data_IF_972479644555
#
_entry.id   IF_972479644555
#
_cell.length_a   1.000
_cell.length_b   1.000
_cell.length_c   1.000
_cell.angle_alpha   90.00
_cell.angle_beta   90.00
_cell.angle_gamma   90.00
#
_symmetry.space_group_name_H-M   'P 1'
#
loop_
_entity.id
_entity.type
_entity.pdbx_description
1 polymer ?
#
# COMPACT_ATOMS: atom_id res chain seq x y z
N UNK A 1 -42.34 11.41 -10.86
CA UNK A 1 -40.89 11.76 -9.83
C UNK A 1 -40.02 12.88 -10.69
N UNK A 2 -39.75 12.86 -12.01
CA UNK A 2 -39.36 13.71 -12.65
C UNK A 2 -40.17 15.54 -12.81
N UNK A 3 -41.24 15.64 -12.05
CA UNK A 3 -42.37 16.92 -12.22
C UNK A 3 -42.24 17.20 -10.44
N UNK A 4 -41.56 16.76 -9.81
CA UNK A 4 -41.51 17.03 -8.59
C UNK A 4 -40.42 17.90 -7.87
N UNK A 5 -39.31 17.61 -8.83
CA UNK A 5 -38.17 18.10 -8.61
C UNK A 5 -37.96 19.74 -9.17
N UNK A 6 -38.77 19.99 -9.95
CA UNK A 6 -38.39 21.34 -10.51
C UNK A 6 -39.69 21.70 -9.97
N UNK A 7 -40.21 22.15 -8.95
CA UNK A 7 -41.16 22.52 -8.11
C UNK A 7 -40.14 22.78 -6.67
N UNK A 8 -39.01 22.80 -6.55
CA UNK A 8 -38.48 22.72 -5.31
C UNK A 8 -37.49 23.98 -5.62
N UNK A 9 -37.29 24.29 -6.89
CA UNK A 9 -35.94 24.77 -7.18
C UNK A 9 -36.47 26.37 -7.48
N UNK A 10 -37.88 27.39 -7.25
CA UNK A 10 -37.83 28.41 -8.06
C UNK A 10 -38.17 29.40 -6.96
N UNK A 11 -37.89 29.23 -5.44
CA UNK A 11 -37.74 30.57 -4.23
C UNK A 11 -36.47 30.72 -4.04
N UNK A 12 -35.59 31.65 -4.78
CA UNK A 12 -34.67 32.02 -4.03
C UNK A 12 -34.64 33.15 -4.33
N UNK A 13 -34.89 34.77 -3.79
CA UNK A 13 -34.66 36.16 -4.27
C UNK A 13 -33.64 36.46 -4.50
N UNK A 14 -33.78 37.43 -5.93
CA UNK A 14 -32.57 37.72 -6.97
C UNK A 14 -32.25 39.16 -6.04
N UNK A 15 -30.82 39.58 -5.41
CA UNK A 15 -30.39 40.67 -5.08
C UNK A 15 -28.92 40.98 -6.15
N UNK A 16 -29.09 42.14 -6.72
CA UNK A 16 -28.46 42.54 -7.49
C UNK A 16 -27.36 43.22 -6.52
N UNK A 17 -26.20 43.13 -6.47
CA UNK A 17 -25.60 44.63 -5.76
C UNK A 17 -24.25 44.31 -6.63
N UNK A 18 -24.07 45.50 -7.43
CA UNK A 18 -22.46 45.98 -7.86
C UNK A 18 -21.18 45.61 -7.50
N UNK A 19 -20.64 45.37 -8.65
CA UNK A 19 -18.75 45.00 -9.07
C UNK A 19 -18.33 46.33 -7.92
N UNK A 20 -17.41 46.42 -7.34
CA UNK A 20 -16.40 46.84 -6.38
C UNK A 20 -15.13 46.03 -6.30
N UNK A 21 -14.06 46.36 -6.52
CA UNK A 21 -12.86 46.20 -6.50
C UNK A 21 -12.10 45.89 -4.52
N UNK A 22 -12.31 44.80 -4.68
CA UNK A 22 -11.35 43.80 -3.68
C UNK A 22 -9.92 43.96 -3.72
N UNK A 23 -9.06 44.70 -3.52
CA UNK A 23 -7.34 44.38 -3.37
C UNK A 23 -7.25 43.03 -2.91
N UNK A 24 -5.72 42.86 -2.88
CA UNK A 24 -5.02 41.80 -3.43
C UNK A 24 -4.49 41.24 -1.68
N UNK A 25 -5.34 40.45 -1.31
CA UNK A 25 -4.05 39.69 -0.31
C UNK A 25 -3.01 39.20 -0.29
N UNK A 26 -2.30 39.26 0.31
CA UNK A 26 -0.82 39.10 0.25
C UNK A 26 -1.02 37.92 1.80
N UNK A 27 -0.96 36.68 0.52
CA UNK A 27 -0.82 35.30 1.26
C UNK A 27 0.08 34.75 2.29
N UNK A 28 -0.32 35.36 3.63
CA UNK A 28 0.33 34.83 4.60
C UNK A 28 -0.13 33.78 5.18
N UNK A 29 0.30 32.40 5.00
CA UNK A 29 0.23 31.24 5.12
C UNK A 29 0.85 30.83 6.48
N UNK A 30 -0.04 31.45 7.52
CA UNK A 30 0.23 30.48 8.63
C UNK A 30 0.01 28.90 9.11
N UNK A 31 0.91 28.42 8.99
CA UNK A 31 0.57 26.77 9.07
C UNK A 31 0.42 26.68 10.50
N UNK A 32 -1.44 25.87 10.31
CA UNK A 32 -1.68 25.11 11.37
C UNK A 32 -0.57 24.52 12.19
N UNK A 33 -0.40 24.65 13.48
CA UNK A 33 0.79 23.77 14.31
C UNK A 33 -0.02 22.89 14.30
N UNK A 34 1.31 21.61 13.56
CA UNK A 34 1.29 20.14 13.43
C UNK A 34 0.90 19.36 14.94
N UNK A 35 -0.27 18.66 14.78
CA UNK A 35 -0.54 18.53 15.97
C UNK A 35 -0.27 17.00 16.34
N UNK A 36 1.07 16.82 17.44
CA UNK A 36 1.13 15.65 17.86
C UNK A 36 0.44 14.21 17.44
N UNK A 37 1.45 13.51 16.95
CA UNK A 37 0.33 11.95 16.74
C UNK A 37 -0.27 11.75 17.92
N UNK A 38 -1.13 10.62 17.76
CA UNK A 38 -1.77 9.70 18.78
C UNK A 38 -1.83 8.77 19.23
N UNK A 39 -2.30 7.85 19.73
CA UNK A 39 -2.43 6.36 19.58
C UNK A 39 -3.96 6.24 19.34
N UNK A 40 -3.71 5.08 18.64
CA UNK A 40 -5.50 4.93 18.27
C UNK A 40 -6.42 4.39 19.81
N UNK A 41 -7.13 5.32 20.01
CA UNK A 41 -8.38 4.94 21.10
C UNK A 41 -9.19 3.32 21.48
N UNK A 42 -9.34 2.65 22.75
CA UNK A 42 -9.53 1.53 22.64
C UNK A 42 -11.37 1.68 22.29
N UNK A 43 -11.95 3.00 22.03
CA UNK A 43 -13.40 2.81 21.77
C UNK A 43 -12.88 3.35 20.29
N UNK A 44 -12.20 2.87 19.61
CA UNK A 44 -11.89 3.70 17.87
C UNK A 44 -11.58 2.15 18.03
N UNK A 45 -11.53 1.11 17.87
CA UNK A 45 -10.82 -0.31 17.64
C UNK A 45 -12.19 -1.20 17.64
N UNK A 46 -12.55 -1.33 16.25
CA UNK A 46 -13.74 -2.33 16.37
C UNK A 46 -13.04 -3.96 17.09
N UNK A 47 -14.33 -4.22 17.20
CA UNK A 47 -14.21 -6.00 18.09
C UNK A 47 -15.19 -6.84 16.54
N UNK A 48 -14.23 -7.34 15.94
CA UNK A 48 -14.07 -8.83 14.65
C UNK A 48 -14.50 -9.97 15.23
N UNK A 49 -14.53 -10.48 16.22
CA UNK A 49 -14.71 -11.31 17.13
C UNK A 49 -15.84 -12.25 16.46
N UNK A 50 -16.93 -11.66 16.47
CA UNK A 50 -18.35 -12.04 15.52
C UNK A 50 -18.46 -12.98 14.21
N UNK A 51 -17.12 -12.09 13.92
CA UNK A 51 -17.10 -12.56 12.21
C UNK A 51 -15.77 -13.95 12.29
N UNK A 52 -15.59 -13.28 12.98
CA UNK A 52 -14.28 -15.43 13.08
C UNK A 52 -15.20 -16.66 13.73
N UNK A 53 -15.83 -16.01 14.65
CA UNK A 53 -16.39 -17.29 15.42
C UNK A 53 -17.91 -17.98 14.38
N UNK A 54 -17.96 -17.01 13.21
CA UNK A 54 -19.00 -17.54 12.23
C UNK A 54 -17.92 -18.49 11.29
N UNK A 55 -16.71 -18.02 10.68
CA UNK A 55 -15.89 -18.75 10.33
C UNK A 55 -15.43 -19.96 10.36
N UNK A 56 -15.39 -19.81 11.87
CA UNK A 56 -15.11 -21.40 12.22
C UNK A 56 -15.94 -22.35 12.94
N UNK A 57 -17.42 -21.50 12.75
CA UNK A 57 -18.39 -22.56 12.56
C UNK A 57 -19.02 -23.30 10.78
N UNK A 58 -18.66 -22.37 10.08
CA UNK A 58 -18.74 -23.15 8.63
C UNK A 58 -17.81 -23.73 8.48
N UNK A 59 -16.05 -23.42 8.51
CA UNK A 59 -15.26 -24.78 8.96
C UNK A 59 -16.05 -25.81 9.44
N UNK A 60 -16.75 -26.15 10.55
CA UNK A 60 -17.11 -27.20 10.88
C UNK A 60 -18.33 -28.09 10.45
N UNK A 61 -19.17 -27.28 9.22
CA UNK A 61 -20.02 -27.83 8.41
C UNK A 61 -21.62 -27.36 9.75
N UNK A 62 -21.07 -26.94 10.36
CA UNK A 62 -22.43 -26.82 11.30
C UNK A 62 -23.76 -26.26 10.72
N UNK A 63 -24.90 -26.63 10.38
CA UNK A 63 -26.21 -26.14 9.38
C UNK A 63 -26.51 -24.98 9.92
N UNK A 64 -26.57 -24.35 11.35
CA UNK A 64 -27.36 -23.33 12.37
C UNK A 64 -26.19 -22.32 12.67
N UNK A 65 -26.65 -21.05 11.89
CA UNK A 65 -26.03 -19.55 12.35
C UNK A 65 -27.00 -19.57 13.55
N UNK A 66 -27.08 -18.68 14.16
CA UNK A 66 -28.17 -18.13 15.15
C UNK A 66 -28.77 -16.37 14.25
N UNK A 67 -29.75 -16.13 14.33
CA UNK A 67 -30.14 -15.14 13.58
C UNK A 67 -29.45 -14.10 14.23
N UNK A 68 -29.37 -14.13 15.50
CA UNK A 68 -28.73 -13.29 16.44
C UNK A 68 -26.68 -12.83 15.78
N UNK A 69 -26.27 -14.02 15.67
CA UNK A 69 -24.63 -13.80 14.94
C UNK A 69 -24.82 -13.33 13.67
N UNK A 70 -25.67 -13.20 12.70
CA UNK A 70 -25.87 -12.71 11.74
C UNK A 70 -26.04 -11.61 11.53
N UNK A 71 -26.66 -10.59 12.32
CA UNK A 71 -27.17 -9.48 12.48
C UNK A 71 -26.09 -8.67 13.30
N UNK A 72 -25.36 -9.61 14.08
CA UNK A 72 -23.96 -9.07 14.64
C UNK A 72 -23.37 -8.63 13.91
N UNK A 73 -23.19 -9.44 12.89
CA UNK A 73 -21.67 -9.72 11.65
C UNK A 73 -22.69 -8.31 11.08
N UNK A 74 -23.38 -8.10 10.21
CA UNK A 74 -23.96 -7.32 9.55
C UNK A 74 -23.71 -5.70 10.03
N UNK A 75 -24.25 -5.46 11.58
CA UNK A 75 -23.63 -4.30 12.11
C UNK A 75 -22.37 -4.41 12.33
N UNK A 76 -21.28 -5.16 12.78
CA UNK A 76 -20.01 -4.89 12.89
C UNK A 76 -19.65 -4.35 11.02
N UNK A 77 -20.36 -4.97 10.39
CA UNK A 77 -19.71 -4.16 8.85
C UNK A 77 -20.37 -3.03 8.60
N UNK A 78 -21.13 -2.65 8.82
CA UNK A 78 -22.05 -1.41 8.61
C UNK A 78 -21.08 -0.46 9.34
N UNK A 79 -20.87 -0.54 10.85
CA UNK A 79 -20.24 0.37 11.48
C UNK A 79 -18.88 0.63 10.84
N UNK A 80 -17.91 -0.60 10.46
CA UNK A 80 -16.89 -0.56 9.98
C UNK A 80 -16.70 0.23 8.13
N UNK A 81 -17.90 0.25 7.66
CA UNK A 81 -18.09 0.85 6.18
C UNK A 81 -18.60 2.64 6.60
N UNK A 82 -19.45 2.70 8.05
CA UNK A 82 -19.29 4.19 8.44
C UNK A 82 -18.65 4.97 8.72
N UNK A 83 -17.62 4.23 9.68
CA UNK A 83 -16.14 4.56 10.15
C UNK A 83 -14.95 4.78 8.99
N UNK A 84 -15.11 4.05 7.64
CA UNK A 84 -14.06 4.37 6.44
C UNK A 84 -14.94 5.26 5.60
N UNK A 85 -15.97 5.45 5.67
CA UNK A 85 -16.66 6.62 4.92
C UNK A 85 -16.37 8.15 6.23
N UNK A 86 -16.44 7.95 6.98
CA UNK A 86 -16.76 9.66 7.62
C UNK A 86 -15.12 9.79 8.28
N UNK A 87 -14.02 8.44 8.70
CA UNK A 87 -12.86 8.98 8.87
C UNK A 87 -11.80 8.71 7.64
N UNK A 88 -12.02 7.37 7.06
CA UNK A 88 -10.94 7.06 5.51
C UNK A 88 -10.20 6.06 6.54
N UNK A 89 -10.19 5.68 7.55
CA UNK A 89 -9.62 4.02 7.93
C UNK A 89 -10.48 3.49 9.46
N UNK A 90 -10.26 2.65 9.45
CA UNK A 90 -10.46 1.74 10.58
C UNK A 90 -9.66 1.06 11.10
N UNK A 91 -9.59 0.62 12.72
CA UNK A 91 -8.86 -0.48 13.17
C UNK A 91 -9.69 -1.31 14.19
N UNK A 92 -9.29 -2.63 13.98
CA UNK A 92 -10.00 -4.09 14.06
C UNK A 92 -9.27 -4.71 14.88
N UNK A 93 -9.86 -5.69 16.18
CA UNK A 93 -9.53 -6.82 16.94
C UNK A 93 -10.08 -7.49 16.87
N UNK A 94 -9.32 -9.01 17.37
CA UNK A 94 -10.38 -10.14 17.16
C UNK A 94 -11.14 -11.21 16.43
N UNK A 95 -10.55 -10.68 14.69
CA UNK A 95 -10.55 -11.15 13.83
C UNK A 95 -9.97 -12.37 13.68
N UNK A 96 -8.47 -12.29 14.24
CA UNK A 96 -7.55 -13.08 14.41
C UNK A 96 -6.98 -13.53 15.75
N UNK A 97 -7.13 -14.50 16.43
CA UNK A 97 -6.33 -14.84 17.93
C UNK A 97 -4.78 -14.24 17.80
N UNK A 98 -3.61 -14.85 18.64
CA UNK A 98 -2.59 -14.59 19.12
C UNK A 98 -2.25 -15.78 18.38
N UNK A 99 -2.57 -16.85 18.31
CA UNK A 99 -2.42 -18.80 17.76
C UNK A 99 -1.91 -18.36 16.46
N UNK A 100 -3.11 -17.85 15.75
CA UNK A 100 -3.40 -17.72 14.35
C UNK A 100 -2.59 -16.78 13.82
N UNK A 101 -2.06 -15.53 14.91
CA UNK A 101 -1.29 -14.90 14.08
C UNK A 101 0.23 -15.13 14.27
N UNK A 102 0.84 -16.13 15.35
CA UNK A 102 2.03 -16.86 15.68
C UNK A 102 2.07 -18.07 14.56
N UNK A 103 0.91 -18.43 13.88
CA UNK A 103 1.09 -19.59 13.05
C UNK A 103 1.61 -19.13 11.58
N UNK A 104 0.84 -17.89 11.19
CA UNK A 104 1.49 -17.09 10.19
C UNK A 104 2.38 -16.31 10.02
N UNK A 105 2.91 -15.99 11.20
CA UNK A 105 4.71 -15.48 11.44
C UNK A 105 5.72 -16.87 11.25
N UNK A 106 5.42 -17.71 11.86
CA UNK A 106 5.90 -19.14 11.62
C UNK A 106 6.01 -20.08 10.50
N UNK A 107 5.18 -19.78 9.24
CA UNK A 107 4.65 -19.91 8.36
C UNK A 107 5.68 -18.49 7.14
N UNK A 108 5.75 -17.33 7.86
CA UNK A 108 6.72 -16.16 6.99
C UNK A 108 8.56 -16.30 7.44
N UNK A 109 8.68 -17.01 8.66
CA UNK A 109 10.14 -16.94 8.85
C UNK A 109 10.25 -18.12 8.82
N UNK A 110 9.54 -19.30 7.81
CA UNK A 110 10.46 -20.21 7.18
C UNK A 110 10.54 -19.74 5.96
N UNK A 111 9.69 -18.57 5.43
CA UNK A 111 9.93 -18.24 3.95
C UNK A 111 11.04 -16.79 4.07
N UNK A 112 11.95 -16.41 4.82
CA UNK A 112 12.92 -15.55 5.69
C UNK A 112 14.18 -15.29 4.39
N UNK A 113 14.57 -16.57 3.93
CA UNK A 113 15.20 -16.55 3.01
C UNK A 113 15.17 -15.89 1.53
N UNK A 114 13.59 -15.46 1.24
CA UNK A 114 12.92 -15.89 -0.20
C UNK A 114 12.52 -14.24 0.00
N UNK A 115 12.82 -13.53 1.24
CA UNK A 115 12.34 -12.00 0.68
C UNK A 115 13.42 -11.31 0.65
N UNK A 116 12.85 -10.35 -0.26
CA UNK A 116 14.20 -9.31 -1.02
C UNK A 116 13.85 -7.76 -0.61
N UNK A 117 14.35 -6.78 -0.61
CA UNK A 117 14.50 -5.70 -0.18
C UNK A 117 13.15 -5.15 -1.35
N UNK A 118 12.36 -4.33 -0.63
CA UNK A 118 11.28 -3.60 -1.44
C UNK A 118 11.68 -2.95 -1.92
N UNK A 119 10.84 -3.01 -3.29
CA UNK A 119 10.81 -1.37 -4.13
C UNK A 119 9.73 -0.01 -4.08
N UNK A 120 9.76 0.88 -4.05
CA UNK A 120 9.26 2.64 -4.04
C UNK A 120 9.04 2.11 -5.51
N UNK A 121 7.85 3.22 -6.02
CA UNK A 121 7.34 3.73 -7.35
C UNK A 121 7.81 5.04 -7.09
N UNK A 122 8.59 5.65 -8.68
CA UNK A 122 8.46 6.56 -8.21
C UNK A 122 8.17 7.61 -9.56
N UNK A 123 7.20 8.01 -9.20
CA UNK A 123 6.02 8.70 -10.56
C UNK A 123 5.21 8.86 -10.43
N UNK A 124 4.24 10.24 -11.04
CA UNK A 124 3.17 10.94 -10.70
C UNK A 124 2.34 9.65 -11.54
N UNK A 125 1.94 8.70 -12.45
CA UNK A 125 1.05 8.26 -13.47
C UNK A 125 1.22 6.73 -13.13
N UNK A 126 0.62 5.84 -13.41
CA UNK A 126 0.81 4.37 -13.05
C UNK A 126 2.11 3.67 -14.89
N UNK A 127 1.62 4.42 -15.96
CA UNK A 127 2.59 4.26 -16.98
C UNK A 127 3.86 4.68 -16.83
N UNK A 128 4.41 5.92 -16.30
CA UNK A 128 5.27 6.60 -16.31
C UNK A 128 6.05 6.68 -15.21
N UNK A 129 7.38 5.99 -14.84
CA UNK A 129 7.73 6.17 -13.21
C UNK A 129 8.80 4.85 -13.49
N UNK A 130 9.08 4.81 -12.04
CA UNK A 130 10.39 3.49 -12.21
C UNK A 130 10.40 2.92 -10.75
N UNK A 131 10.82 1.87 -10.68
CA UNK A 131 10.41 0.59 -9.72
C UNK A 131 11.83 0.95 -8.99
N UNK A 132 12.29 1.23 -7.62
CA UNK A 132 13.67 1.04 -6.99
C UNK A 132 13.30 0.89 -5.60
N UNK A 133 14.59 0.24 -5.32
CA UNK A 133 15.26 0.27 -4.01
C UNK A 133 15.68 1.26 -3.15
N UNK A 134 15.18 1.74 -2.23
CA UNK A 134 15.41 2.79 -0.91
C UNK A 134 15.17 2.26 0.21
N UNK A 135 16.57 1.66 0.92
CA UNK A 135 16.16 1.29 2.24
C UNK A 135 16.13 2.37 2.96
N UNK A 136 16.42 3.67 2.74
CA UNK A 136 16.49 4.97 3.77
C UNK A 136 14.75 5.55 3.81
N UNK A 137 14.16 5.30 2.51
CA UNK A 137 12.90 5.51 2.34
C UNK A 137 11.55 4.63 2.98
N UNK A 138 12.42 3.18 2.63
CA UNK A 138 11.38 2.27 2.65
C UNK A 138 12.21 0.63 2.65
N UNK A 139 12.53 0.29 4.42
CA UNK A 139 13.59 -0.63 4.79
C UNK A 139 13.31 -2.16 4.87
N UNK A 140 11.65 -2.29 4.54
CA UNK A 140 11.01 -3.60 4.51
C UNK A 140 12.04 -4.71 3.41
N UNK A 141 11.73 -6.07 3.78
CA UNK A 141 11.80 -6.87 3.30
C UNK A 141 10.42 -7.51 2.54
N UNK A 142 9.83 -7.54 1.31
CA UNK A 142 9.05 -8.11 1.07
C UNK A 142 8.59 -9.61 0.31
N UNK A 143 7.87 -10.19 0.57
CA UNK A 143 7.53 -11.62 -0.30
C UNK A 143 6.25 -11.20 -0.28
N UNK A 144 6.05 -11.45 -1.76
CA UNK A 144 4.91 -11.58 -2.70
C UNK A 144 4.25 -13.15 -2.54
N UNK A 145 3.06 -13.65 -2.21
CA UNK A 145 2.42 -14.32 -1.89
C UNK A 145 0.75 -14.87 -2.74
N UNK A 146 0.88 -15.76 -3.52
CA UNK A 146 -0.23 -15.81 -4.76
C UNK A 146 -1.14 -15.63 -3.55
N UNK A 147 -2.57 -14.85 -4.61
CA UNK A 147 -3.67 -14.19 -3.63
C UNK A 147 -4.73 -15.10 -3.63
N UNK A 148 -4.75 -16.64 -3.31
CA UNK A 148 -5.67 -17.57 -3.42
C UNK A 148 -5.71 -18.42 -4.79
N UNK A 149 -6.12 -19.72 -4.24
CA UNK A 149 -6.25 -20.81 -5.79
C UNK A 149 -7.76 -21.07 -5.70
N UNK A 150 -8.51 -21.39 -6.55
CA UNK A 150 -10.10 -21.39 -6.33
C UNK A 150 -10.84 -22.71 -5.95
N UNK A 151 -9.81 -23.53 -5.87
CA UNK A 151 -9.94 -25.04 -5.44
C UNK A 151 -10.19 -25.04 -4.08
N UNK A 152 -9.54 -23.62 -3.05
CA UNK A 152 -9.24 -23.83 -1.66
C UNK A 152 -10.53 -22.13 -1.36
N UNK A 153 -10.89 -21.27 -2.30
CA UNK A 153 -11.74 -20.68 -2.05
C UNK A 153 -12.98 -20.62 -1.36
N UNK A 154 -13.31 -19.81 -0.14
CA UNK A 154 -14.79 -19.63 0.38
C UNK A 154 -15.29 -18.44 -0.49
N UNK A 155 -14.05 -17.68 -1.58
CA UNK A 155 -14.82 -16.19 -1.57
C UNK A 155 -14.17 -16.02 -3.15
N UNK A 156 -14.81 -15.63 -4.18
CA UNK A 156 -13.98 -15.00 -5.63
C UNK A 156 -13.41 -14.17 -5.68
N UNK A 157 -12.65 -13.79 -4.83
CA UNK A 157 -11.37 -12.91 -5.26
C UNK A 157 -10.26 -13.40 -5.00
N UNK A 158 -10.06 -13.86 -7.06
CA UNK A 158 -8.67 -13.99 -7.47
C UNK A 158 -8.64 -13.72 -8.92
N UNK A 159 -7.05 -13.00 -8.63
CA UNK A 159 -6.59 -13.50 -9.87
C UNK A 159 -5.50 -14.50 -10.50
N UNK A 160 -6.53 -15.56 -10.25
CA UNK A 160 -6.31 -16.70 -10.23
C UNK A 160 -5.89 -17.22 -11.90
N UNK A 161 -6.57 -16.62 -12.90
CA UNK A 161 -6.66 -16.48 -14.15
C UNK A 161 -5.57 -16.60 -15.15
N UNK A 162 -4.40 -16.02 -14.19
CA UNK A 162 -3.28 -15.64 -15.32
C UNK A 162 -1.78 -16.48 -14.82
N UNK A 163 -1.79 -17.73 -13.65
CA UNK A 163 -0.62 -17.36 -13.27
C UNK A 163 0.21 -18.69 -12.70
N UNK A 164 -1.16 -19.64 -12.53
CA UNK A 164 -0.33 -21.32 -12.01
C UNK A 164 -1.16 -22.48 -12.36
N UNK A 165 -0.68 -23.07 -12.85
CA UNK A 165 -1.18 -24.65 -13.30
C UNK A 165 -0.74 -25.67 -12.52
N UNK A 166 -1.18 -26.99 -12.37
CA UNK A 166 -0.46 -28.01 -12.04
C UNK A 166 0.65 -28.31 -12.27
N UNK A 167 1.29 -28.05 -13.61
CA UNK A 167 2.83 -28.28 -13.78
C UNK A 167 3.67 -27.08 -12.83
N UNK A 168 3.46 -25.81 -12.53
CA UNK A 168 4.05 -25.13 -11.38
C UNK A 168 4.25 -25.52 -9.96
N UNK A 169 3.65 -27.08 -9.70
CA UNK A 169 4.07 -27.53 -8.87
C UNK A 169 4.99 -29.01 -8.68
N UNK A 170 5.91 -29.15 -7.62
CA UNK A 170 6.72 -30.64 -7.46
C UNK A 170 6.49 -32.10 -7.06
N UNK A 171 6.27 -32.97 -7.78
CA UNK A 171 5.67 -33.99 -7.18
C UNK A 171 6.06 -34.11 -5.04
N UNK A 172 4.92 -34.35 -4.68
CA UNK A 172 5.01 -34.56 -2.87
C UNK A 172 4.54 -32.69 -2.69
N UNK A 173 4.49 -31.34 -3.86
CA UNK A 173 4.02 -30.75 -2.88
C UNK A 173 2.18 -30.40 -3.52
N UNK A 174 1.41 -29.75 -2.53
CA UNK A 174 0.07 -29.94 -2.75
C UNK A 174 0.10 -28.45 -3.95
N UNK A 175 -0.82 -29.57 -4.80
CA UNK A 175 -1.14 -28.21 -6.08
C UNK A 175 -1.86 -27.23 -5.76
N UNK A 176 -2.67 -27.20 -4.52
CA UNK A 176 -3.52 -26.06 -3.60
C UNK A 176 -3.00 -25.02 -2.57
N UNK A 177 -1.44 -25.45 -2.64
CA UNK A 177 -0.60 -24.43 -1.22
C UNK A 177 -0.11 -23.14 -2.04
N UNK A 178 -0.34 -22.22 -1.45
CA UNK A 178 -0.08 -20.57 -2.03
C UNK A 178 1.75 -20.49 -1.94
N UNK A 179 1.75 -19.79 -3.14
CA UNK A 179 3.62 -20.39 -3.86
C UNK A 179 3.83 -18.71 -3.86
N UNK A 180 5.08 -18.53 -3.62
CA UNK A 180 5.67 -17.17 -4.26
C UNK A 180 5.51 -16.95 -5.68
N UNK A 181 5.04 -15.71 -6.14
CA UNK A 181 4.49 -14.90 -7.32
C UNK A 181 6.01 -15.73 -7.99
N UNK A 182 6.91 -15.14 -7.58
CA UNK A 182 7.69 -15.45 -8.50
C UNK A 182 8.71 -16.18 -8.92
N UNK A 183 8.75 -17.11 -10.48
CA UNK A 183 9.19 -18.41 -10.88
C UNK A 183 9.85 -18.69 -10.42
N UNK A 184 11.40 -17.73 -10.41
CA UNK A 184 12.64 -17.13 -9.72
C UNK A 184 13.26 -18.05 -8.20
N UNK A 185 12.22 -17.40 -7.46
CA UNK A 185 12.21 -17.61 -6.07
C UNK A 185 11.31 -19.38 -6.12
N UNK A 186 10.61 -19.57 -6.24
CA UNK A 186 10.14 -20.98 -6.17
C UNK A 186 10.99 -22.13 -7.20
N UNK A 187 11.70 -21.67 -7.83
CA UNK A 187 13.11 -22.59 -8.46
C UNK A 187 14.25 -22.46 -7.74
N UNK A 188 14.30 -21.92 -6.74
CA UNK A 188 16.12 -21.30 -5.75
C UNK A 188 15.57 -22.22 -4.39
N UNK A 189 14.10 -21.99 -4.17
CA UNK A 189 13.66 -22.76 -3.14
C UNK A 189 13.38 -24.31 -3.42
N UNK A 190 13.33 -24.57 -4.65
CA UNK A 190 13.63 -26.35 -5.10
C UNK A 190 14.75 -27.02 -4.95
N UNK A 191 15.98 -26.27 -5.42
CA UNK A 191 17.44 -26.45 -5.54
C UNK A 191 18.23 -26.20 -4.23
N UNK A 192 17.61 -25.33 -3.32
CA UNK A 192 18.57 -25.16 -1.93
C UNK A 192 18.13 -26.25 -0.98
N UNK A 193 17.19 -27.19 -1.29
CA UNK A 193 16.40 -28.28 -0.37
C UNK A 193 16.99 -29.57 -0.96
N UNK A 194 17.18 -29.38 -2.66
CA UNK A 194 17.97 -30.69 -2.66
C UNK A 194 19.40 -31.15 -2.36
N UNK A 195 19.83 -30.20 -1.73
CA UNK A 195 20.45 -30.16 -1.19
C UNK A 195 20.69 -30.85 0.26
N UNK A 196 21.33 -31.91 0.50
CA UNK A 196 21.91 -32.06 2.10
C UNK A 196 22.27 -31.30 3.06
N UNK A 197 21.40 -30.18 3.13
CA UNK A 197 22.46 -29.12 4.10
C UNK A 197 22.43 -29.37 4.96
N UNK A 198 23.96 -28.89 6.14
CA UNK A 198 23.57 -29.03 7.81
C UNK A 198 23.21 -28.54 8.93
N UNK A 199 23.00 -29.10 9.82
CA UNK A 199 22.31 -28.56 10.86
C UNK A 199 23.05 -27.17 11.22
N UNK A 200 22.20 -26.71 11.45
CA UNK A 200 22.90 -25.27 12.23
C UNK A 200 21.09 -24.72 13.01
N UNK A 201 21.29 -24.93 14.73
CA UNK A 201 20.55 -24.17 15.26
C UNK A 201 19.13 -25.23 15.45
N UNK A 202 18.68 -25.96 15.82
CA UNK A 202 17.39 -26.23 16.56
C UNK A 202 16.08 -25.93 16.12
N UNK A 203 15.80 -25.77 14.70
CA UNK A 203 15.19 -25.68 13.97
C UNK A 203 14.66 -26.73 13.26
N UNK A 204 13.19 -27.31 13.17
CA UNK A 204 12.76 -28.74 12.68
C UNK A 204 13.15 -29.00 11.48
N UNK A 205 13.61 -29.88 10.33
CA UNK A 205 13.95 -30.13 9.54
C UNK A 205 12.47 -29.58 8.53
N UNK A 206 12.17 -28.85 7.98
CA UNK A 206 10.33 -28.86 6.95
C UNK A 206 10.95 -30.19 5.93
N UNK A 207 9.96 -30.97 5.81
CA UNK A 207 9.85 -31.94 5.26
C UNK A 207 9.34 -31.29 3.67
N UNK A 208 9.92 -31.65 2.47
CA UNK A 208 9.34 -31.40 1.59
C UNK A 208 7.95 -31.43 1.24
N UNK A 209 6.91 -32.52 1.63
CA UNK A 209 5.52 -32.64 1.55
C UNK A 209 4.99 -30.92 2.52
N UNK A 210 5.94 -30.36 3.42
CA UNK A 210 5.14 -29.66 4.56
C UNK A 210 5.38 -27.90 3.73
N UNK A 211 6.29 -27.84 2.02
CA UNK A 211 6.21 -26.74 1.83
C UNK A 211 4.86 -26.12 1.34
N UNK A 212 5.46 -25.02 1.62
CA UNK A 212 4.13 -24.15 0.81
C UNK A 212 2.65 -24.45 1.36
N UNK A 213 2.17 -25.60 2.67
CA UNK A 213 1.39 -25.60 2.81
C UNK A 213 0.38 -24.26 3.53
N UNK A 214 0.91 -23.28 3.86
CA UNK A 214 0.64 -21.86 3.67
C UNK A 214 -0.74 -21.60 4.15
N UNK A 215 -1.31 -22.91 5.47
CA UNK A 215 -2.85 -23.22 5.67
C UNK A 215 -3.23 -21.95 6.30
N UNK A 216 -2.34 -21.11 7.04
CA UNK A 216 -2.64 -20.13 8.11
C UNK A 216 -2.97 -18.77 7.74
N UNK A 217 -1.87 -18.46 6.46
CA UNK A 217 -2.13 -17.70 5.55
C UNK A 217 -3.67 -17.42 4.91
N UNK A 218 -3.90 -18.90 4.29
CA UNK A 218 -4.83 -19.13 3.08
C UNK A 218 -5.96 -18.73 4.03
N UNK A 219 -5.95 -19.25 5.68
CA UNK A 219 -7.34 -19.06 5.94
C UNK A 219 -7.11 -17.47 6.94
N UNK A 220 -6.11 -16.50 6.81
CA UNK A 220 -6.32 -15.23 6.93
C UNK A 220 -6.83 -14.66 5.78
N UNK A 221 -6.65 -15.08 4.40
CA UNK A 221 -7.31 -13.89 3.66
C UNK A 221 -8.87 -14.59 3.47
N UNK A 222 -8.80 -15.68 3.44
CA UNK A 222 -10.46 -16.17 3.77
C UNK A 222 -11.66 -14.93 4.46
N UNK A 223 -10.36 -14.44 5.92
CA UNK A 223 -11.14 -13.66 6.87
C UNK A 223 -11.54 -12.49 6.49
N UNK A 224 -10.15 -12.06 5.63
CA UNK A 224 -10.11 -10.40 5.55
C UNK A 224 -11.09 -10.54 4.27
N UNK A 225 -11.23 -11.42 3.38
CA UNK A 225 -12.14 -11.63 2.19
C UNK A 225 -13.75 -11.50 2.61
N UNK A 226 -14.06 -12.41 3.79
CA UNK A 226 -15.26 -12.54 4.21
C UNK A 226 -15.71 -11.29 4.82
N UNK A 227 -14.96 -10.42 5.48
CA UNK A 227 -14.81 -9.00 6.29
C UNK A 227 -15.33 -8.55 4.69
N UNK A 228 -14.82 -7.63 3.85
CA UNK A 228 -15.02 -7.28 2.33
C UNK A 228 -16.12 -7.23 1.95
N UNK A 229 -16.32 -8.88 1.90
CA UNK A 229 -17.97 -9.21 1.33
C UNK A 229 -18.91 -8.73 2.38
N UNK A 230 -18.92 -8.71 3.25
CA UNK A 230 -19.68 -8.00 4.77
C UNK A 230 -19.73 -6.08 4.31
N UNK A 231 -18.80 -5.81 4.08
CA UNK A 231 -18.41 -4.72 3.87
C UNK A 231 -19.31 -3.78 2.62
N UNK A 232 -19.42 -4.65 1.43
CA UNK A 232 -19.90 -4.96 -0.08
C UNK A 232 -21.25 -4.46 0.32
N UNK A 233 -22.01 -5.55 1.23
CA UNK A 233 -23.71 -5.63 1.42
C UNK A 233 -24.01 -4.48 2.98
N UNK A 234 -23.12 -3.73 3.26
CA UNK A 234 -23.73 -3.20 4.31
C UNK A 234 -23.96 -1.82 3.77
N UNK A 235 -25.35 -1.34 4.39
CA UNK A 235 -25.98 -0.21 4.08
C UNK A 235 -25.10 1.04 4.09
N UNK A 236 -24.87 1.97 2.80
CA UNK A 236 -23.97 2.93 2.83
C UNK A 236 -22.41 3.04 2.69
N UNK A 237 -21.78 1.50 1.88
CA UNK A 237 -20.86 0.72 1.18
C UNK A 237 -20.19 2.31 0.92
N UNK A 238 -20.30 3.05 0.15
CA UNK A 238 -19.37 4.07 -0.22
C UNK A 238 -18.89 3.80 -1.32
N UNK A 239 -17.73 4.35 -0.86
CA UNK A 239 -15.98 3.61 -1.82
C UNK A 239 -16.07 1.98 -1.85
N UNK A 240 -16.93 1.25 -1.50
CA UNK A 240 -16.42 0.29 -0.97
C UNK A 240 -17.43 -0.96 -2.34
N UNK A 241 -18.75 -0.40 -2.63
CA UNK A 241 -19.40 -0.75 -3.50
C UNK A 241 -18.98 -1.59 -4.48
N UNK A 242 -17.66 -1.00 -4.85
CA UNK A 242 -17.41 -1.86 -6.14
C UNK A 242 -16.20 -2.42 -6.24
N UNK A 243 -15.86 -2.71 -4.82
CA UNK A 243 -14.78 -4.44 -4.70
C UNK A 243 -15.15 -5.24 -5.11
N UNK A 244 -14.16 -5.99 -6.08
CA UNK A 244 -14.20 -7.10 -6.69
C UNK A 244 -13.13 -7.48 -6.89
N UNK A 245 -11.78 -7.39 -6.79
CA UNK A 245 -10.60 -8.43 -6.62
C UNK A 245 -9.87 -7.97 -5.68
N UNK A 246 -8.77 -8.37 -5.27
CA UNK A 246 -7.61 -7.98 -4.74
C UNK A 246 -6.18 -8.25 -4.95
N UNK A 247 -5.25 -7.73 -4.43
CA UNK A 247 -3.93 -8.04 -5.40
C UNK A 247 -3.57 -9.65 -4.17
N UNK A 248 -2.17 -10.24 -4.98
CA UNK A 248 -1.46 -11.42 -4.06
C UNK A 248 -1.19 -10.90 -2.52
N UNK A 249 -0.91 -11.53 -1.88
CA UNK A 249 -0.68 -11.34 -0.21
C UNK A 249 1.30 -10.70 -0.23
N UNK A 250 0.88 -9.46 0.02
CA UNK A 250 2.25 -9.00 0.13
C UNK A 250 2.82 -9.06 1.66
N UNK A 251 3.86 -10.15 1.66
CA UNK A 251 4.16 -10.16 2.96
C UNK A 251 5.36 -9.08 3.15
N UNK A 252 5.44 -8.50 4.80
CA UNK A 252 6.95 -7.11 4.92
C UNK A 252 7.18 -7.68 6.37
N UNK A 253 8.82 -7.83 6.23
CA UNK A 253 9.13 -7.65 7.56
C UNK A 253 10.17 -6.50 7.22
N UNK A 254 10.14 -5.68 8.53
CA UNK A 254 10.87 -4.53 8.87
C UNK A 254 12.01 -5.32 10.03
N UNK A 255 13.26 -4.88 9.85
CA UNK A 255 13.95 -5.60 10.71
C UNK A 255 14.35 -4.45 11.35
N UNK A 256 15.16 -5.48 12.66
CA UNK A 256 15.64 -4.53 14.00
C UNK A 256 16.48 -3.45 13.71
N UNK A 257 16.81 -2.55 12.80
CA UNK A 257 17.87 -1.65 12.32
C UNK A 257 17.57 -0.27 11.84
N UNK A 258 15.81 0.06 13.04
CA UNK A 258 15.36 1.11 12.57
C UNK A 258 14.55 1.58 11.02
N UNK A 259 14.26 0.14 10.54
CA UNK A 259 14.08 0.22 9.43
C UNK A 259 12.90 0.92 9.42
N UNK A 260 12.26 1.63 8.22
CA UNK A 260 10.80 2.36 8.59
C UNK A 260 10.08 2.56 6.86
N UNK A 261 9.38 3.09 6.78
CA UNK A 261 8.19 3.22 5.33
C UNK A 261 8.22 4.99 5.59
N UNK A 262 9.04 5.77 4.74
CA UNK A 262 8.73 6.82 5.11
C UNK A 262 6.96 7.36 4.09
N UNK A 263 6.47 8.52 4.91
CA UNK A 263 5.03 9.12 4.69
C UNK A 263 4.66 9.15 3.36
N UNK A 264 3.68 8.18 2.45
CA UNK A 264 3.07 7.96 1.20
C UNK A 264 1.90 7.38 1.02
N UNK A 265 1.31 7.93 0.01
CA UNK A 265 -0.23 7.18 -0.07
C UNK A 265 0.05 6.12 -1.23
N UNK A 266 -0.76 4.91 -1.09
CA UNK A 266 -0.14 3.55 -1.70
C UNK A 266 -0.79 3.99 -3.39
N UNK A 267 -1.94 4.02 -3.24
CA UNK A 267 -2.59 4.92 -4.49
C UNK A 267 -2.59 5.98 -5.17
N UNK A 268 -0.95 6.56 -5.86
CA UNK A 268 -1.05 7.94 -6.37
C UNK A 268 -1.43 8.07 -7.73
N UNK A 269 -1.64 6.55 -8.15
CA UNK A 269 -1.18 6.73 -10.09
C UNK A 269 -2.37 6.53 -10.43
N UNK A 270 -3.96 6.01 -9.75
CA UNK A 270 -4.49 5.63 -9.81
C UNK A 270 -4.83 4.62 -10.27
N UNK A 271 -4.20 3.46 -9.57
CA UNK A 271 -4.12 2.11 -10.79
C UNK A 271 -4.82 0.89 -10.02
N UNK A 272 -6.65 1.62 -9.66
CA UNK A 272 -7.62 0.69 -8.77
C UNK A 272 -7.23 0.37 -7.40
N UNK A 273 -6.30 -0.06 -6.77
CA UNK A 273 -6.18 -0.03 -5.44
C UNK A 273 -7.15 1.00 -4.36
N UNK A 274 -8.27 0.45 -3.79
CA UNK A 274 -9.09 1.13 -3.11
C UNK A 274 -9.01 1.06 -1.91
N UNK A 275 -8.55 -0.11 -0.95
CA UNK A 275 -8.94 -0.49 0.12
C UNK A 275 -7.76 -0.95 0.59
N UNK A 276 -6.80 -0.83 1.77
CA UNK A 276 -5.54 -1.07 1.92
C UNK A 276 -6.09 -1.77 3.12
N UNK A 277 -5.57 -3.28 3.27
CA UNK A 277 -5.50 -4.03 4.43
C UNK A 277 -4.17 -4.30 4.98
N UNK A 278 -4.01 -3.77 6.33
CA UNK A 278 -2.73 -4.27 7.17
C UNK A 278 -2.85 -5.24 7.82
N UNK A 279 -2.70 -6.62 8.02
CA UNK A 279 -2.47 -7.82 9.38
C UNK A 279 -0.96 -7.77 9.94
N UNK A 280 -1.25 -7.79 10.96
CA UNK A 280 -0.33 -7.96 12.06
C UNK A 280 0.12 -9.17 13.18
N UNK A 281 1.49 -9.51 12.94
CA UNK A 281 1.83 -10.83 13.63
C UNK A 281 2.69 -10.32 14.88
N UNK A 282 2.87 -9.28 15.42
CA UNK A 282 3.84 -9.00 16.26
C UNK A 282 3.37 -9.68 17.85
N UNK A 283 3.69 -10.14 18.58
CA UNK A 283 3.53 -10.72 20.09
C UNK A 283 3.97 -9.69 20.64
N UNK A 284 3.56 -9.33 21.75
CA UNK A 284 4.49 -9.04 22.96
C UNK A 284 4.47 -7.32 22.66
N UNK A 285 4.04 -6.54 21.35
CA UNK A 285 4.70 -5.00 21.31
C UNK A 285 4.25 -4.26 21.99
N UNK A 286 5.32 -3.64 22.62
CA UNK A 286 5.57 -2.44 23.78
C UNK A 286 5.46 -0.95 23.34
N UNK A 287 5.27 -0.25 23.98
CA UNK A 287 5.50 1.25 23.51
C UNK A 287 7.30 1.31 23.20
N UNK A 288 7.47 0.84 23.09
CA UNK A 288 9.44 0.57 23.09
C UNK A 288 9.87 0.58 21.32
N UNK A 289 9.10 -0.10 21.19
CA UNK A 289 9.22 -1.01 19.80
C UNK A 289 9.18 -0.42 18.76
N UNK A 290 8.15 1.09 18.80
CA UNK A 290 8.43 1.85 17.76
C UNK A 290 7.49 0.68 16.56
N UNK A 291 7.44 0.94 15.31
CA UNK A 291 7.29 0.42 14.08
C UNK A 291 5.59 0.79 14.17
N UNK A 292 5.03 1.83 14.56
CA UNK A 292 3.62 2.16 14.56
C UNK A 292 3.43 2.88 13.07
N UNK A 293 1.95 2.13 12.46
CA UNK A 293 2.07 2.60 11.41
C UNK A 293 1.00 4.13 11.83
N UNK A 294 1.57 4.73 11.36
CA UNK A 294 1.04 6.40 11.89
C UNK A 294 0.32 6.99 10.53
N UNK A 295 -1.23 7.27 10.86
CA UNK A 295 -1.94 7.66 9.61
C UNK A 295 -2.01 9.31 9.80
N UNK A 296 -2.75 10.07 8.73
CA UNK A 296 -2.59 11.27 8.82
C UNK A 296 -4.27 11.59 8.04
N UNK A 297 -4.97 11.57 8.77
CA UNK A 297 -6.05 12.00 8.18
C UNK A 297 -6.64 13.31 7.97
N UNK A 298 -6.91 13.76 7.01
CA UNK A 298 -7.14 15.14 6.91
C UNK A 298 -7.42 16.11 7.63
N UNK A 299 -7.64 17.16 7.94
CA UNK A 299 -8.63 17.66 8.95
C UNK A 299 -8.08 17.48 10.42
N UNK A 300 -7.29 15.98 10.69
CA UNK A 300 -7.93 16.27 11.58
C UNK A 300 -6.11 15.66 12.40
N UNK A 301 -5.99 14.79 13.98
CA UNK A 301 -4.51 15.06 14.10
C UNK A 301 -4.39 13.33 13.90
N UNK A 302 -2.90 13.06 13.74
CA UNK A 302 -2.70 11.81 13.18
C UNK A 302 -2.95 10.77 14.04
N UNK A 303 -2.68 9.65 13.54
CA UNK A 303 -3.26 8.40 14.34
C UNK A 303 -1.83 7.28 14.44
N UNK A 304 -1.57 6.89 16.07
CA UNK A 304 -1.00 5.83 15.65
C UNK A 304 -1.78 4.40 16.14
N UNK A 305 -1.13 3.36 15.31
CA UNK A 305 -1.23 2.26 15.87
C UNK A 305 -0.35 1.39 15.38
N UNK A 306 -0.37 0.64 17.22
CA UNK A 306 0.64 -0.23 17.43
C UNK A 306 0.62 -1.74 16.49
N UNK A 307 1.53 -2.12 15.56
CA UNK A 307 1.70 -3.56 15.30
C UNK A 307 1.48 -4.64 15.75
N UNK A 308 -0.01 -4.61 16.33
CA UNK A 308 -0.10 -5.57 17.82
C UNK A 308 -0.71 -7.07 16.50
N UNK A 309 0.00 -8.09 17.19
CA UNK A 309 -0.57 -9.71 16.27
C UNK A 309 -2.25 -9.21 16.51
N UNK A 310 -2.84 -10.22 15.15
CA UNK A 310 -4.20 -9.92 15.10
C UNK A 310 -4.95 -8.58 15.05
N UNK A 311 -4.04 -7.43 15.38
CA UNK A 311 -5.08 -6.40 14.95
C UNK A 311 -5.04 -6.36 13.28
N UNK A 312 -5.85 -5.70 12.60
CA UNK A 312 -6.20 -4.90 11.60
C UNK A 312 -6.63 -3.85 11.20
N UNK A 313 -5.60 -2.95 10.41
CA UNK A 313 -5.74 -2.02 9.58
C UNK A 313 -6.35 -1.70 8.75
N UNK A 314 -7.39 -0.64 8.26
CA UNK A 314 -7.95 -0.80 6.61
C UNK A 314 -7.79 0.96 6.78
N UNK A 315 -7.81 1.13 5.26
CA UNK A 315 -8.04 2.62 5.01
C UNK A 315 -7.53 2.70 3.54
N UNK A 316 -8.25 4.02 3.13
CA UNK A 316 -9.02 4.21 1.29
C UNK A 316 -6.98 4.21 0.66
N UNK A 317 -6.70 3.29 0.43
CA UNK A 317 -5.00 3.41 -0.62
C UNK A 317 -5.43 4.98 -1.09
N UNK A 318 -6.12 5.73 -1.61
CA UNK A 318 -5.58 7.26 -2.84
C UNK A 318 -5.77 8.16 -1.84
N UNK A 319 -6.36 7.90 -0.30
CA UNK A 319 -6.46 9.42 0.44
C UNK A 319 -5.76 9.08 1.64
N UNK A 320 -5.54 8.22 2.07
CA UNK A 320 -4.64 7.84 3.48
C UNK A 320 -3.33 8.16 3.13
N UNK A 321 -2.83 9.49 3.58
CA UNK A 321 -1.21 9.63 3.84
C UNK A 321 -0.50 8.79 5.32
N UNK A 322 0.07 8.02 5.06
CA UNK A 322 0.52 6.90 6.10
C UNK A 322 2.13 7.00 6.20
N UNK A 323 2.81 6.53 7.36
CA UNK A 323 4.04 5.93 7.21
C UNK A 323 3.89 4.90 8.38
N UNK A 324 5.03 3.90 7.96
CA UNK A 324 5.56 3.22 9.12
C UNK A 324 6.84 3.65 9.81
N UNK A 325 6.68 3.97 11.47
CA UNK A 325 7.85 4.92 12.17
C UNK A 325 8.72 3.68 11.72
N UNK A 326 10.22 4.06 13.10
CA UNK A 326 10.93 3.43 12.84
C UNK A 326 11.34 2.24 13.93
N UNK A 327 11.26 1.14 13.31
CA UNK A 327 11.05 -0.03 13.97
C UNK A 327 12.43 -0.76 14.63
N UNK A 328 12.04 -0.96 15.97
CA UNK A 328 13.19 -1.57 17.39
C UNK A 328 13.32 -2.78 17.38
N UNK A 329 12.83 -3.38 16.16
CA UNK A 329 12.42 -4.92 16.52
C UNK A 329 11.86 -5.74 14.87
N UNK A 330 11.98 -6.35 14.72
CA UNK A 330 11.50 -7.27 13.51
C UNK A 330 10.04 -7.12 13.79
N UNK A 331 9.21 -6.67 13.07
CA UNK A 331 7.79 -6.31 12.47
C UNK A 331 7.41 -6.95 11.17
N UNK A 332 6.58 -7.62 11.29
CA UNK A 332 5.97 -8.34 10.66
C UNK A 332 4.15 -8.20 10.21
N UNK A 333 4.38 -8.02 8.97
CA UNK A 333 3.22 -7.61 8.29
C UNK A 333 2.64 -8.28 7.49
N UNK A 334 1.35 -8.50 6.74
CA UNK A 334 0.40 -9.29 5.89
C UNK A 334 -0.27 -7.88 5.27
N UNK A 335 -0.23 -7.87 3.56
CA UNK A 335 -0.76 -6.35 3.63
C UNK A 335 -1.64 -7.27 2.11
N UNK A 336 -2.49 -6.61 1.75
CA UNK A 336 -3.13 -6.81 0.60
C UNK A 336 -4.21 -5.55 0.53
N UNK A 337 -4.37 -5.30 -0.91
CA UNK A 337 -4.88 -3.87 -1.82
C UNK A 337 -6.72 -4.38 -2.34
N UNK A 338 -7.65 -4.47 -1.74
CA UNK A 338 -8.53 -4.38 -2.57
C UNK A 338 -9.08 -3.56 -3.41
N UNK A 339 -9.33 -3.74 -4.77
CA UNK A 339 -9.62 -2.90 -5.80
C UNK A 339 -10.95 -2.73 -5.78
N UNK A 340 -11.30 -1.23 -6.53
CA UNK A 340 -12.28 -0.98 -7.17
C UNK A 340 -12.40 -1.33 -8.70
N UNK A 341 -13.21 -1.73 -9.17
CA UNK A 341 -13.55 -2.78 -10.55
C UNK A 341 -13.34 -1.34 -11.66
N UNK A 342 -14.03 -0.63 -11.52
CA UNK A 342 -14.15 0.55 -12.48
C UNK A 342 -12.91 1.56 -12.57
N UNK A 343 -12.06 2.19 -11.66
CA UNK A 343 -10.62 2.35 -11.87
C UNK A 343 -9.85 1.46 -12.18
N UNK A 344 -9.80 0.07 -11.91
CA UNK A 344 -9.32 -0.56 -12.21
C UNK A 344 -9.01 -0.89 -13.73
N UNK A 345 -10.44 -0.98 -14.33
CA UNK A 345 -10.59 -1.44 -15.61
C UNK A 345 -10.50 -0.29 -16.50
N UNK A 346 -10.48 1.36 -16.22
CA UNK A 346 -9.80 2.39 -16.10
C UNK A 346 -7.94 1.98 -16.69
N UNK A 347 -7.44 1.94 -15.41
CA UNK A 347 -6.47 2.18 -15.37
C UNK A 347 -5.77 1.14 -16.50
N UNK A 348 -6.09 -0.37 -16.46
CA UNK A 348 -6.08 -0.89 -17.70
C UNK A 348 -6.24 -0.98 -18.80
N UNK A 349 -7.18 0.00 -19.01
CA UNK A 349 -7.27 0.69 -20.49
C UNK A 349 -6.37 1.99 -20.93
N UNK A 350 -6.06 2.77 -19.91
CA UNK A 350 -5.06 3.50 -20.14
C UNK A 350 -3.23 2.90 -20.07
N UNK A 351 -3.21 1.96 -19.56
CA UNK A 351 -2.06 0.92 -19.58
C UNK A 351 -1.73 0.47 -20.99
N UNK A 352 -2.84 0.28 -21.30
CA UNK A 352 -3.34 -0.88 -23.22
C UNK A 352 -2.79 -0.14 -23.87
N UNK A 353 -3.60 1.46 -23.87
CA UNK A 353 -3.68 2.21 -24.76
C UNK A 353 -2.21 3.42 -24.71
N UNK A 354 -2.02 3.23 -23.94
CA UNK A 354 -0.83 4.25 -23.46
C UNK A 354 0.85 3.73 -22.94
N UNK A 355 0.31 2.32 -23.36
CA UNK A 355 1.89 1.04 -23.46
C UNK A 355 2.66 1.91 -24.59
N UNK A 356 2.46 2.90 -25.17
CA UNK A 356 2.39 3.99 -26.06
C UNK A 356 2.89 5.28 -25.70
N UNK A 357 3.31 5.73 -24.33
CA UNK A 357 3.70 7.23 -24.69
C UNK A 357 4.05 8.00 -25.59
N UNK A 358 3.89 8.25 -26.38
CA UNK A 358 3.94 9.35 -27.14
C UNK A 358 2.74 9.98 -27.15
N UNK A 359 3.34 11.50 -26.13
CA UNK A 359 2.28 12.33 -26.30
C UNK A 359 3.13 12.70 -27.42
N UNK A 360 2.86 13.00 -28.51
CA UNK A 360 3.02 13.46 -30.12
C UNK A 360 3.93 12.71 -30.64
N UNK A 361 3.13 13.13 -32.29
CA UNK A 361 4.08 11.84 -33.63
C UNK A 361 5.48 12.18 -33.67
N UNK A 362 5.92 10.96 -32.99
CA UNK A 362 7.41 10.68 -33.20
C UNK A 362 8.36 10.10 -31.83
N UNK A 363 7.62 10.58 -30.50
CA UNK A 363 8.74 9.81 -29.04
C UNK A 363 8.70 8.17 -28.97
N UNK A 364 10.58 8.15 -28.84
CA UNK A 364 10.20 6.57 -28.53
C UNK A 364 10.02 5.87 -27.50
N UNK A 365 9.70 4.57 -26.68
CA UNK A 365 9.91 4.33 -25.62
C UNK A 365 11.73 4.43 -24.96
N UNK A 366 10.61 4.99 -23.83
CA UNK A 366 12.04 4.99 -22.58
C UNK A 366 12.81 3.72 -22.75
N UNK A 367 14.40 4.23 -22.92
CA UNK A 367 15.33 2.91 -23.04
C UNK A 367 15.63 2.09 -21.52
N UNK A 368 16.19 1.34 -21.49
CA UNK A 368 16.71 0.58 -20.15
C UNK A 368 17.47 1.24 -19.47
N UNK A 369 18.32 1.90 -20.63
CA UNK A 369 19.59 2.79 -20.48
C UNK A 369 19.07 4.25 -19.08
N UNK A 370 18.17 4.71 -20.15
CA UNK A 370 17.35 5.95 -19.26
C UNK A 370 17.04 5.74 -18.10
N UNK A 371 16.06 4.54 -17.83
CA UNK A 371 15.69 4.06 -16.49
C UNK A 371 16.41 3.90 -15.69
N UNK A 372 17.72 3.04 -15.86
CA UNK A 372 18.89 3.02 -15.40
C UNK A 372 19.38 4.05 -14.28
N UNK A 373 19.90 5.77 -15.64
CA UNK A 373 20.00 6.83 -15.37
C UNK A 373 19.07 7.48 -14.71
N UNK A 374 17.98 7.42 -14.72
CA UNK A 374 17.09 8.32 -13.86
C UNK A 374 16.98 7.43 -12.41
N UNK A 375 16.47 6.36 -12.07
CA UNK A 375 17.28 5.38 -11.21
C UNK A 375 18.46 5.95 -10.29
N UNK A 376 19.79 5.85 -10.54
CA UNK A 376 20.86 6.54 -10.18
C UNK A 376 20.61 8.13 -9.81
N UNK A 377 19.82 8.63 -10.59
CA UNK A 377 20.10 9.91 -10.03
C UNK A 377 18.98 10.06 -8.99
N UNK A 378 17.54 9.80 -9.03
CA UNK A 378 16.85 9.97 -7.69
C UNK A 378 17.37 9.13 -6.71
N UNK A 379 18.10 8.16 -6.75
CA UNK A 379 18.68 7.43 -5.36
C UNK A 379 19.72 8.65 -4.71
N UNK A 380 20.31 9.86 -5.17
CA UNK A 380 21.19 10.51 -5.01
C UNK A 380 19.96 11.54 -4.58
N UNK A 381 19.16 12.06 -5.22
CA UNK A 381 17.99 13.29 -4.61
C UNK A 381 17.57 12.92 -3.59
N UNK A 382 16.97 11.80 -3.48
CA UNK A 382 16.23 11.21 -2.56
C UNK A 382 16.97 10.30 -1.27
N UNK A 383 18.15 9.75 -1.49
CA UNK A 383 18.93 9.23 -0.25
C UNK A 383 19.98 10.72 0.22
N UNK A 384 20.18 11.37 0.04
CA UNK A 384 21.18 12.36 0.41
C UNK A 384 20.62 13.00 1.78
N UNK A 385 21.73 13.25 2.56
CA UNK A 385 21.62 13.56 3.99
C UNK A 385 22.01 12.54 4.74
N UNK A 386 21.88 11.23 4.58
CA UNK A 386 22.53 10.26 5.85
C UNK A 386 21.92 10.89 7.64
N UNK A 387 20.70 11.61 7.34
CA UNK A 387 20.56 12.26 8.73
C UNK A 387 20.69 14.10 9.30
N UNK A 388 22.00 14.42 7.73
CA UNK A 388 22.14 15.87 8.22
C UNK A 388 20.94 16.52 6.89
N UNK A 389 20.59 17.99 7.21
CA UNK A 389 19.77 18.77 6.90
C UNK A 389 20.12 18.94 5.17
N UNK A 390 19.92 18.88 4.27
CA UNK A 390 20.19 19.38 2.64
C UNK A 390 21.04 20.75 2.93
N UNK A 391 21.67 21.04 1.89
CA UNK A 391 22.69 22.32 2.00
C UNK A 391 22.52 22.99 0.36
N UNK A 392 22.82 24.25 0.42
CA UNK A 392 22.44 24.82 -0.38
C UNK A 392 23.81 24.56 -1.63
N UNK A 393 25.01 24.03 -1.23
CA UNK A 393 25.79 23.58 -2.26
C UNK A 393 25.79 22.18 -3.01
N UNK A 394 24.30 21.12 -1.94
CA UNK A 394 24.32 19.73 -2.29
C UNK A 394 22.94 19.94 -3.63
N UNK A 395 22.47 21.08 -3.48
CA UNK A 395 21.53 21.17 -4.62
C UNK A 395 22.28 21.38 -5.83
N UNK A 396 23.14 22.33 -5.83
CA UNK A 396 23.78 22.67 -6.92
C UNK A 396 24.71 21.65 -7.64
N UNK A 397 25.30 20.57 -6.56
CA UNK A 397 25.53 19.48 -6.97
C UNK A 397 24.32 18.47 -7.84
N UNK A 398 23.63 18.50 -7.25
CA UNK A 398 22.48 17.92 -8.12
C UNK A 398 22.11 18.48 -9.31
N UNK A 399 21.97 19.72 -9.43
CA UNK A 399 21.71 20.38 -10.43
C UNK A 399 22.57 20.06 -11.59
N UNK A 400 23.71 20.21 -11.41
CA UNK A 400 25.15 20.05 -12.00
C UNK A 400 25.24 18.65 -12.73
N UNK A 401 24.89 17.69 -12.03
CA UNK A 401 24.54 16.13 -12.37
C UNK A 401 23.19 16.08 -13.49
N UNK A 402 21.94 16.86 -13.12
CA UNK A 402 20.95 16.84 -13.72
C UNK A 402 21.25 17.09 -15.47
N UNK A 403 21.98 18.28 -15.58
CA UNK A 403 22.42 18.60 -16.98
C UNK A 403 22.79 17.35 -17.86
N UNK A 404 23.43 16.62 -16.92
CA UNK A 404 24.11 15.41 -17.92
C UNK A 404 23.40 13.99 -18.44
N UNK A 405 21.55 14.23 -17.74
CA UNK A 405 20.99 13.25 -17.97
C UNK A 405 20.44 13.17 -19.31
N UNK A 406 20.52 11.72 -19.86
CA UNK A 406 19.43 11.57 -20.71
C UNK A 406 18.52 11.91 -21.03
N UNK A 407 17.80 12.37 -21.79
CA UNK A 407 16.82 13.23 -22.26
C UNK A 407 15.63 12.28 -21.71
N UNK A 408 15.12 11.24 -21.60
CA UNK A 408 14.41 10.07 -21.32
C UNK A 408 14.49 9.79 -19.58
N UNK A 409 15.50 9.81 -19.09
CA UNK A 409 15.98 10.11 -17.93
C UNK A 409 15.06 11.51 -17.35
N UNK A 410 15.58 12.57 -17.64
CA UNK A 410 15.33 14.10 -17.49
C UNK A 410 13.66 13.86 -17.45
N UNK A 411 12.59 13.45 -18.04
CA UNK A 411 11.62 12.85 -18.29
C UNK A 411 11.35 12.45 -16.78
N UNK A 412 11.56 11.46 -16.87
CA UNK A 412 11.40 10.31 -15.62
C UNK A 412 11.61 11.27 -14.03
N UNK A 413 12.88 11.95 -14.33
CA UNK A 413 13.22 12.71 -12.98
C UNK A 413 12.57 14.17 -12.71
N UNK A 414 11.62 14.77 -13.85
CA UNK A 414 11.39 15.86 -13.37
C UNK A 414 9.57 15.41 -13.05
N UNK A 415 8.95 14.31 -13.57
CA UNK A 415 8.19 13.48 -12.52
C UNK A 415 8.04 13.63 -11.02
N UNK A 416 9.10 13.69 -10.71
CA UNK A 416 9.25 13.05 -9.45
C UNK A 416 9.61 14.43 -8.19
N UNK A 417 10.23 15.41 -9.15
CA UNK A 417 11.53 16.13 -8.58
C UNK A 417 10.56 18.07 -8.90
N UNK A 418 9.37 18.03 -9.61
CA UNK A 418 8.64 19.02 -10.25
C UNK A 418 6.81 18.45 -10.51
N UNK A 419 7.01 17.37 -10.08
CA UNK A 419 5.09 16.97 -10.07
C UNK A 419 5.10 17.32 -11.21
N UNK A 420 3.25 17.97 -11.04
CA UNK A 420 2.69 17.70 -12.08
C UNK A 420 2.91 19.34 -12.86
N UNK A 421 3.99 19.73 -12.64
CA UNK A 421 4.67 20.94 -13.27
C UNK A 421 5.91 20.75 -14.55
N UNK A 422 6.31 19.22 -14.56
CA UNK A 422 7.11 18.65 -15.18
C UNK A 422 6.16 18.57 -16.81
N UNK A 423 6.65 19.07 -17.69
CA UNK A 423 6.40 19.43 -19.45
C UNK A 423 6.93 17.61 -20.22
N UNK A 424 5.88 17.44 -20.63
CA UNK A 424 6.09 16.15 -21.88
C UNK A 424 7.43 16.26 -22.08
N UNK A 425 7.94 17.27 -22.80
CA UNK A 425 9.12 17.53 -23.84
C UNK A 425 10.17 18.41 -22.35
N UNK A 426 10.22 17.86 -21.00
CA UNK A 426 11.20 18.76 -20.33
C UNK A 426 12.53 18.07 -20.51
N UNK A 427 13.66 18.98 -20.35
CA UNK A 427 15.16 19.03 -21.13
C UNK A 427 15.94 18.58 -19.83
N UNK A 428 16.73 18.19 -19.69
CA UNK A 428 17.91 18.02 -18.37
C UNK A 428 18.01 19.20 -17.83
N UNK A 429 18.20 20.30 -18.61
CA UNK A 429 18.49 21.60 -18.39
C UNK A 429 17.34 22.52 -17.49
N UNK A 430 15.75 21.67 -17.51
CA UNK A 430 14.86 22.02 -17.00
C UNK A 430 14.85 21.95 -15.58
N UNK A 431 15.06 20.39 -15.50
CA UNK A 431 15.28 19.72 -14.04
C UNK A 431 16.75 20.35 -13.44
N UNK A 432 17.75 20.74 -13.56
CA UNK A 432 18.64 21.67 -13.36
C UNK A 432 18.13 22.71 -12.74
N UNK A 433 17.28 23.54 -13.70
CA UNK A 433 16.89 24.87 -12.76
C UNK A 433 16.26 24.64 -11.68
N UNK A 434 15.23 23.26 -11.76
CA UNK A 434 14.26 23.42 -11.05
C UNK A 434 15.00 23.04 -9.74
N UNK A 435 16.49 22.27 -9.69
CA UNK A 435 16.74 22.57 -8.25
C UNK A 435 17.54 23.26 -7.96
N UNK A 436 17.91 23.92 -9.19
CA UNK A 436 18.68 25.59 -8.47
C UNK A 436 17.49 26.24 -8.04
N UNK A 437 16.30 26.16 -8.46
CA UNK A 437 15.09 27.24 -7.91
C UNK A 437 14.76 26.68 -6.49
N UNK A 438 14.64 25.22 -5.88
CA UNK A 438 14.71 24.53 -4.43
C UNK A 438 15.33 25.21 -3.65
N UNK A 439 14.99 25.28 -2.30
CA UNK A 439 15.18 26.04 -1.15
C UNK A 439 15.74 24.46 -0.38
N UNK A 440 17.19 24.36 0.61
CA UNK A 440 17.30 23.34 0.79
C UNK A 440 15.72 22.51 2.18
N UNK A 441 15.24 23.32 2.77
CA UNK A 441 13.99 22.83 3.16
C UNK A 441 13.47 22.32 2.79
N UNK A 442 13.02 22.83 0.98
CA UNK A 442 12.03 21.63 0.26
C UNK A 442 12.81 20.21 -0.55
N UNK A 443 13.91 20.37 -0.42
CA UNK A 443 14.76 18.92 -0.53
C UNK A 443 14.37 18.13 0.44
N UNK A 444 14.35 18.81 1.64
CA UNK A 444 14.46 17.87 3.06
C UNK A 444 12.87 17.53 3.01
N UNK A 445 11.95 18.63 2.72
CA UNK A 445 10.79 18.00 2.20
C UNK A 445 10.11 16.69 1.53
N UNK A 446 10.85 16.87 0.21
CA UNK A 446 10.80 15.78 -0.62
C UNK A 446 10.93 14.46 -0.08
N UNK A 447 12.21 14.59 0.64
CA UNK A 447 13.38 13.54 1.53
C UNK A 447 12.37 12.91 2.68
N UNK A 448 11.03 13.63 2.91
CA UNK A 448 10.70 13.17 4.31
C UNK A 448 9.20 12.85 3.95
N UNK A 449 8.95 13.21 3.07
CA UNK A 449 7.49 12.92 2.61
C UNK A 449 6.91 12.96 1.26
N UNK A 450 6.72 11.36 0.82
CA UNK A 450 6.80 10.97 -0.36
C UNK A 450 5.03 11.46 -1.08
N UNK A 451 3.86 11.71 -0.15
CA UNK A 451 3.08 12.05 -0.52
C UNK A 451 3.03 13.40 -0.97
N UNK A 452 3.97 14.12 -0.84
CA UNK A 452 4.02 15.25 -1.35
C UNK A 452 4.29 15.46 -3.41
N UNK A 453 4.62 14.59 -3.87
CA UNK A 453 4.70 14.42 -5.23
C UNK A 453 2.84 14.34 -5.62
N UNK A 454 1.99 14.36 -5.21
CA UNK A 454 0.72 14.68 -5.78
C UNK A 454 0.07 15.84 -5.34
N UNK A 455 0.75 17.15 -4.94
CA UNK A 455 0.28 18.42 -4.60
C UNK A 455 1.19 19.46 -4.65
N UNK A 456 2.18 19.63 -5.98
CA UNK A 456 2.84 20.34 -6.31
C UNK A 456 2.66 20.34 -8.01
#
# INVERSE_FOLDING_TARGET
MQKLIKALLSDAPTATGSHQHSPSVEAAGESLPKLAPRPVRADEVFDAAPLRSQLASEAKKSKTQSSAAKKQIARLAQQVAERLASCGWAVLDGLFDSSESAAVRAEMEQLEPHFHASEIWVGHQAAVGAQMTMPDIRGDRVLWMCGHHPQRSSTPWSHANTSQSGSDFAPGEDPHALQPCSSSIRQTAREETAKPSLRTGGARRVQPSERWLNRHLSGMLDAMDALVLGLKEAPNTGRCANLADRSDAMLAVYPETGARFQRHVDNTAGDGRRLTFLCYMNEEWGATDGGELCMHPTGSQPVLVAPAAGRLALFFADTMPHEVLPARRHRYSVNVWYYDTEERARAEHEAATRGRIGGGTGAAPISDADNAAAKGFLQQVLGGGNGRPAERAELERLANEAERLPPGAAHVVAQVTMGSRAAPDVKPTDVAASLRAMVPAALDALRGDLSVMRTS
#
